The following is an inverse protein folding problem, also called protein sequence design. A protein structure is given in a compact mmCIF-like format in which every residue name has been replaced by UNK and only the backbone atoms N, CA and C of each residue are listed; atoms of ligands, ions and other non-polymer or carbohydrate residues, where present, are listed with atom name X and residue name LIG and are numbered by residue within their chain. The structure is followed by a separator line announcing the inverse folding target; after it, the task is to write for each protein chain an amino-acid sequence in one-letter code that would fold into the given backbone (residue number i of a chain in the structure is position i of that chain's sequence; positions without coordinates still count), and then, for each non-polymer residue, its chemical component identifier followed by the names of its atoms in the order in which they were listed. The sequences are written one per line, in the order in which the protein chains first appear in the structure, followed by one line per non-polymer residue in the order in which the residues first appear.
data_IF_072745220719
#
_entry.id   IF_072745220719
#
_cell.length_a   1.000
_cell.length_b   1.000
_cell.length_c   1.000
_cell.angle_alpha   90.00
_cell.angle_beta   90.00
_cell.angle_gamma   90.00
#
_symmetry.space_group_name_H-M   'P 1'
#
loop_
_entity.id
_entity.type
_entity.pdbx_description
1 polymer ?
#
# COMPACT_ATOMS: atom_id res chain seq x y z
N UNK A 1 14.17 -11.57 9.31
CA UNK A 1 12.93 -11.04 7.77
C UNK A 1 11.84 -11.64 8.17
N UNK A 2 10.38 -10.83 7.39
CA UNK A 2 9.10 -11.40 7.53
C UNK A 2 9.07 -12.97 6.47
N UNK A 3 8.37 -13.41 6.54
CA UNK A 3 8.12 -14.85 6.19
C UNK A 3 7.76 -14.74 4.59
N UNK A 4 9.07 -15.19 4.14
CA UNK A 4 9.23 -15.38 2.75
C UNK A 4 7.51 -15.85 2.11
N UNK A 5 6.97 -16.40 2.45
CA UNK A 5 5.52 -16.85 1.45
C UNK A 5 4.39 -15.90 1.71
N UNK A 6 4.99 -15.04 2.44
CA UNK A 6 4.16 -13.62 2.00
C UNK A 6 4.35 -12.70 0.95
N UNK A 7 2.20 -12.30 0.53
CA UNK A 7 2.79 -12.00 -1.10
C UNK A 7 3.61 -10.39 -0.96
N UNK A 8 4.39 -10.54 -2.02
CA UNK A 8 5.20 -9.19 -2.03
C UNK A 8 4.46 -8.40 -3.01
N UNK A 9 4.65 -7.11 -3.26
CA UNK A 9 4.27 -6.10 -4.24
C UNK A 9 4.44 -6.87 -5.42
N UNK A 10 3.74 -6.62 -6.51
CA UNK A 10 4.40 -6.87 -7.93
C UNK A 10 4.19 -6.19 -8.67
N UNK A 11 4.82 -5.62 -9.74
CA UNK A 11 4.74 -4.77 -11.36
C UNK A 11 4.57 -5.99 -12.28
N UNK A 12 3.77 -5.08 -13.40
CA UNK A 12 3.02 -5.75 -14.89
C UNK A 12 3.64 -4.94 -15.48
N UNK A 13 4.92 -5.03 -16.01
CA UNK A 13 5.82 -4.67 -17.44
C UNK A 13 5.04 -4.45 -18.47
N UNK A 14 5.18 -3.57 -19.38
CA UNK A 14 4.04 -3.20 -20.64
C UNK A 14 4.81 -4.61 -21.32
N UNK A 15 3.78 -5.09 -22.07
CA UNK A 15 3.90 -5.95 -22.78
C UNK A 15 4.69 -7.45 -22.31
N UNK A 16 4.53 -7.60 -21.09
CA UNK A 16 5.16 -8.94 -20.93
C UNK A 16 3.66 -9.64 -19.65
N UNK A 17 3.87 -10.58 -20.04
CA UNK A 17 2.59 -11.43 -19.05
C UNK A 17 2.43 -12.04 -17.83
N UNK A 18 3.39 -11.93 -16.89
CA UNK A 18 3.90 -12.23 -15.90
C UNK A 18 4.29 -10.72 -15.03
N UNK A 19 3.69 -11.15 -13.80
CA UNK A 19 4.13 -10.30 -12.54
C UNK A 19 5.34 -10.59 -11.74
N UNK A 20 6.19 -9.58 -11.57
CA UNK A 20 7.38 -9.59 -10.91
C UNK A 20 7.65 -8.51 -10.16
N UNK A 21 8.55 -8.88 -9.09
CA UNK A 21 9.09 -7.54 -8.15
C UNK A 21 9.86 -7.23 -8.41
N UNK A 22 9.67 -5.63 -8.66
CA UNK A 22 10.61 -4.71 -9.27
C UNK A 22 11.93 -4.61 -8.29
N UNK A 23 13.16 -5.05 -9.05
CA UNK A 23 14.35 -5.18 -8.40
C UNK A 23 15.20 -3.52 -7.55
N UNK A 24 14.43 -3.00 -8.23
CA UNK A 24 15.52 -1.06 -7.71
C UNK A 24 14.03 -0.79 -6.16
N UNK A 25 13.12 -1.12 -6.46
CA UNK A 25 12.49 -0.91 -5.39
C UNK A 25 12.25 -1.24 -4.12
N UNK A 26 12.26 -0.62 -3.04
CA UNK A 26 11.90 -1.49 -1.77
C UNK A 26 11.00 -2.74 -1.93
N UNK A 27 11.28 -3.33 -1.10
CA UNK A 27 10.67 -5.29 -0.73
C UNK A 27 9.09 -5.18 -0.25
N UNK A 28 8.27 -4.44 -0.48
CA UNK A 28 7.20 -4.03 0.11
C UNK A 28 6.35 -5.64 0.01
N UNK A 29 5.89 -5.53 1.39
CA UNK A 29 4.64 -6.44 0.95
C UNK A 29 3.48 -6.16 0.66
N UNK A 30 2.44 -6.99 0.17
CA UNK A 30 1.70 -6.52 -0.34
C UNK A 30 0.08 -6.14 0.86
N UNK A 31 0.22 -4.83 0.65
CA UNK A 31 -1.41 -4.46 1.41
C UNK A 31 -2.67 -5.10 1.49
N UNK A 32 -2.93 -5.65 0.38
CA UNK A 32 -4.28 -6.10 0.01
C UNK A 32 -3.90 -7.85 0.03
N UNK A 33 -3.26 -8.36 0.55
CA UNK A 33 -2.94 -10.28 1.72
C UNK A 33 -2.97 -9.69 2.80
N UNK A 34 -4.59 -10.19 3.47
CA UNK A 34 -5.20 -10.40 5.02
C UNK A 34 -4.07 -10.29 5.88
N UNK A 35 -3.00 -11.52 5.57
CA UNK A 35 -2.10 -12.45 6.47
C UNK A 35 -0.86 -11.17 6.28
N UNK A 36 -0.83 -10.28 5.60
CA UNK A 36 0.35 -8.85 5.21
C UNK A 36 -0.11 -8.39 6.50
N UNK A 37 -1.83 -8.15 6.27
CA UNK A 37 -2.20 -6.99 7.41
C UNK A 37 -1.70 -7.41 8.35
N UNK A 38 -2.34 -8.57 8.98
CA UNK A 38 -2.38 -9.32 10.19
C UNK A 38 -0.87 -9.26 10.95
N UNK A 39 0.40 -9.57 10.32
CA UNK A 39 1.59 -9.76 10.72
C UNK A 39 2.12 -8.88 10.84
N UNK A 40 1.71 -7.61 9.52
CA UNK A 40 2.22 -6.04 10.22
C UNK A 40 1.71 -5.57 11.23
N UNK A 41 0.46 -5.79 10.99
CA UNK A 41 -0.48 -5.54 12.59
C UNK A 41 0.33 -5.92 13.88
N UNK A 42 0.18 -7.39 14.02
CA UNK A 42 1.44 -7.76 14.91
C UNK A 42 2.74 -6.86 15.67
N UNK A 43 3.70 -6.79 14.72
CA UNK A 43 4.37 -5.35 14.86
C UNK A 43 4.64 -4.49 15.48
N UNK A 44 3.56 -3.81 14.95
CA UNK A 44 2.86 -2.81 15.57
C UNK A 44 2.67 -3.10 16.83
N UNK A 45 1.54 -3.76 17.19
CA UNK A 45 1.39 -3.88 18.26
C UNK A 45 2.37 -4.12 19.41
N UNK A 46 3.19 -5.06 19.31
CA UNK A 46 4.74 -5.31 19.60
C UNK A 46 5.32 -4.53 20.07
N UNK A 47 5.43 -3.38 19.05
CA UNK A 47 6.20 -2.54 19.50
C UNK A 47 5.65 -1.43 20.39
N UNK A 48 4.24 -1.39 20.79
CA UNK A 48 2.99 -0.82 21.42
C UNK A 48 3.55 -1.31 22.66
N UNK A 49 3.58 -2.48 22.90
CA UNK A 49 3.32 -3.03 23.96
C UNK A 49 4.77 -3.15 24.71
N UNK A 50 5.75 -2.85 23.80
CA UNK A 50 7.02 -2.80 24.93
C UNK A 50 7.63 -1.10 25.20
N UNK A 51 7.14 -0.37 24.26
CA UNK A 51 8.34 1.08 24.30
C UNK A 51 6.56 1.88 24.67
N UNK A 52 7.38 3.22 25.31
CA UNK A 52 6.78 4.34 25.42
C UNK A 52 6.99 5.24 23.80
N UNK A 53 6.40 6.12 23.59
CA UNK A 53 6.53 7.09 22.75
C UNK A 53 5.43 8.18 22.22
N UNK A 54 5.66 8.93 21.86
CA UNK A 54 4.10 10.15 21.36
C UNK A 54 3.59 9.67 20.18
N UNK A 55 4.03 9.16 19.11
CA UNK A 55 4.01 9.48 17.71
C UNK A 55 4.17 8.03 16.56
N UNK A 56 4.07 7.97 15.66
CA UNK A 56 3.82 7.08 14.81
C UNK A 56 4.34 7.71 13.53
N UNK A 57 5.64 7.42 12.63
CA UNK A 57 5.75 8.01 11.73
C UNK A 57 5.92 6.80 10.50
N UNK A 58 4.90 6.68 9.65
CA UNK A 58 4.77 5.91 8.83
C UNK A 58 5.80 6.22 7.32
N UNK A 59 6.84 5.02 6.79
CA UNK A 59 7.89 5.27 5.94
C UNK A 59 7.02 5.77 4.56
N UNK A 60 7.92 6.03 3.99
CA UNK A 60 7.62 6.44 2.42
C UNK A 60 7.95 4.93 1.72
N UNK A 61 7.77 3.48 1.93
CA UNK A 61 7.75 2.66 1.06
C UNK A 61 5.87 2.62 1.10
N UNK A 62 5.32 3.06 1.64
CA UNK A 62 3.57 2.87 1.56
C UNK A 62 3.26 4.01 -0.05
N UNK A 63 3.50 3.39 -0.96
CA UNK A 63 3.73 4.08 -2.36
C UNK A 63 3.82 2.68 -3.43
N UNK A 64 2.67 2.94 -4.59
CA UNK A 64 2.44 2.20 -5.37
C UNK A 64 2.30 2.83 -6.81
N UNK A 65 3.60 1.95 -7.72
CA UNK A 65 3.60 2.94 -9.35
C UNK A 65 1.74 2.41 -9.96
N UNK A 66 1.93 3.24 -11.17
CA UNK A 66 0.91 2.60 -12.00
C UNK A 66 1.41 1.52 -12.55
N UNK A 67 2.02 0.58 -12.62
CA UNK A 67 1.97 -0.74 -12.92
C UNK A 67 1.80 -2.05 -12.30
N UNK A 68 1.80 -1.19 -10.58
CA UNK A 68 1.75 -1.60 -9.19
C UNK A 68 0.35 -1.99 -8.52
N UNK A 69 -0.23 -2.29 -7.75
CA UNK A 69 -0.16 -3.93 -7.33
C UNK A 69 -0.57 -4.75 -8.31
N UNK A 70 0.07 -5.81 -8.81
CA UNK A 70 -0.01 -6.67 -9.63
C UNK A 70 -0.29 -8.27 -8.82
N UNK A 71 -0.24 -8.23 -7.89
CA UNK A 71 -0.45 -9.61 -7.27
C UNK A 71 -1.68 -9.93 -7.30
N UNK A 72 -1.96 -10.91 -7.05
CA UNK A 72 -3.12 -11.79 -6.96
C UNK A 72 -4.15 -11.44 -5.89
N UNK A 73 -3.61 -11.11 -4.64
CA UNK A 73 -4.61 -10.78 -4.35
C UNK A 73 -5.07 -9.04 -3.95
N UNK A 74 -4.29 -8.07 -5.22
CA UNK A 74 -4.44 -7.21 -5.52
C UNK A 74 -5.88 -7.34 -6.82
N UNK A 75 -5.49 -8.23 -7.67
CA UNK A 75 -6.29 -8.09 -8.84
C UNK A 75 -7.46 -8.98 -7.86
N UNK A 76 -7.54 -9.12 -7.02
CA UNK A 76 -8.78 -9.92 -6.12
C UNK A 76 -9.57 -8.38 -5.49
N UNK A 77 -8.58 -7.50 -5.06
CA UNK A 77 -9.54 -6.45 -4.06
C UNK A 77 -9.90 -5.44 -5.48
N UNK A 78 -9.43 -5.25 -6.81
CA UNK A 78 -9.65 -4.52 -7.53
C UNK A 78 -11.15 -4.94 -8.30
N UNK A 79 -11.05 -6.61 -8.43
CA UNK A 79 -11.94 -6.87 -9.13
C UNK A 79 -13.50 -6.55 -7.97
N UNK A 80 -13.00 -6.94 -6.90
CA UNK A 80 -14.51 -6.50 -5.64
C UNK A 80 -14.53 -5.36 -5.91
N UNK A 81 -13.63 -4.18 -6.21
CA UNK A 81 -13.62 -2.58 -5.81
C UNK A 81 -15.01 -2.10 -7.01
N UNK A 82 -14.99 -3.23 -8.47
CA UNK A 82 -15.58 -3.26 -9.52
C UNK A 82 -14.56 -3.22 -10.41
N UNK A 83 -12.63 -3.27 -10.46
CA UNK A 83 -12.54 -3.13 -11.81
C UNK A 83 -12.17 -3.61 -12.07
N UNK A 84 -11.41 -3.83 -13.57
CA UNK A 84 -11.23 -4.87 -14.48
C UNK A 84 -10.67 -5.69 -13.49
N UNK A 85 -10.30 -7.02 -14.25
CA UNK A 85 -9.48 -8.27 -13.64
C UNK A 85 -7.85 -7.63 -14.13
N UNK A 86 -8.09 -6.79 -15.42
CA UNK A 86 -6.37 -6.93 -16.26
C UNK A 86 -6.37 -5.30 -15.81
N UNK A 87 -5.22 -5.50 -15.13
CA UNK A 87 -4.14 -3.99 -15.32
C UNK A 87 -3.98 -3.20 -16.24
N UNK A 88 -3.82 -3.75 -17.30
CA UNK A 88 -3.63 -3.13 -18.68
C UNK A 88 -5.11 -2.67 -19.47
N UNK A 89 -5.92 -3.43 -18.89
CA UNK A 89 -7.32 -2.78 -19.83
C UNK A 89 -7.53 -1.52 -18.51
N UNK A 90 -7.52 -1.71 -17.31
CA UNK A 90 -7.73 -0.55 -15.96
C UNK A 90 -6.66 1.00 -16.82
N UNK A 91 -5.81 0.12 -16.98
CA UNK A 91 -4.60 1.52 -17.25
C UNK A 91 -4.75 1.66 -18.69
N UNK A 92 -5.31 1.43 -19.52
CA UNK A 92 -5.90 2.06 -21.12
C UNK A 92 -6.90 2.66 -20.87
N UNK A 93 -8.05 2.72 -20.29
CA UNK A 93 -9.23 3.31 -19.63
C UNK A 93 -8.77 4.49 -18.71
N UNK A 94 -9.00 6.16 -19.29
CA UNK A 94 -8.44 6.75 -18.51
C UNK A 94 -8.99 7.19 -17.28
N UNK A 95 -10.16 6.74 -17.23
CA UNK A 95 -11.35 7.25 -16.32
C UNK A 95 -11.38 6.69 -15.15
N UNK A 96 -11.14 4.89 -15.47
CA UNK A 96 -10.54 3.39 -14.74
C UNK A 96 -9.19 3.91 -14.14
N UNK A 97 -8.62 4.39 -14.84
CA UNK A 97 -7.30 4.66 -14.19
C UNK A 97 -6.92 5.33 -13.39
N UNK A 98 -7.98 6.80 -13.36
CA UNK A 98 -7.74 7.30 -12.30
C UNK A 98 -8.62 7.44 -11.03
N UNK A 99 -9.31 6.28 -10.90
CA UNK A 99 -10.35 5.99 -10.04
C UNK A 99 -9.59 4.42 -9.34
N UNK A 100 -8.88 3.94 -10.05
CA UNK A 100 -7.88 3.22 -9.52
C UNK A 100 -6.58 3.51 -8.75
N UNK A 101 -5.93 4.59 -8.95
CA UNK A 101 -5.38 5.48 -8.16
C UNK A 101 -5.54 5.89 -7.05
N UNK A 102 -6.82 6.83 -7.17
CA UNK A 102 -7.48 7.02 -5.90
C UNK A 102 -7.71 5.41 -5.26
N UNK A 103 -8.26 4.51 -5.47
CA UNK A 103 -8.19 3.35 -4.97
C UNK A 103 -6.71 2.87 -3.83
N UNK A 104 -5.78 2.53 -4.77
CA UNK A 104 -4.46 2.72 -4.21
C UNK A 104 -4.16 3.25 -3.02
N UNK A 105 -4.08 4.68 -3.56
CA UNK A 105 -4.00 5.93 -2.11
C UNK A 105 -4.92 6.00 -0.92
N UNK A 106 -5.97 4.95 -1.49
CA UNK A 106 -7.19 5.12 0.32
C UNK A 106 -6.69 3.91 0.50
N UNK A 107 -6.17 2.62 -0.10
CA UNK A 107 -5.61 1.38 0.64
C UNK A 107 -5.17 1.72 1.13
N UNK A 108 -3.88 2.41 0.63
CA UNK A 108 -2.74 2.29 1.86
C UNK A 108 -2.80 3.63 2.85
N UNK A 109 -3.71 4.32 2.61
CA UNK A 109 -3.64 5.20 3.64
C UNK A 109 -4.65 4.51 4.97
N UNK A 110 -5.71 3.63 4.45
CA UNK A 110 -6.82 2.82 5.26
C UNK A 110 -5.41 1.28 5.92
N UNK A 111 -5.20 1.27 5.78
CA UNK A 111 -3.94 -0.25 6.11
C UNK A 111 -3.28 1.02 7.10
N UNK A 112 -2.83 2.39 7.14
CA UNK A 112 -2.10 3.23 7.82
C UNK A 112 -2.54 3.09 9.01
N UNK A 113 -3.71 3.77 8.93
CA UNK A 113 -4.89 4.41 9.62
C UNK A 113 -5.26 2.43 10.29
N UNK A 114 -5.40 1.53 10.10
CA UNK A 114 -5.53 -0.01 10.64
C UNK A 114 -4.15 0.33 11.72
N UNK A 115 -3.28 0.20 11.04
CA UNK A 115 -1.89 0.01 12.14
C UNK A 115 -1.60 1.51 13.42
N UNK A 116 -2.30 2.38 12.76
CA UNK A 116 -2.62 3.67 13.94
C UNK A 116 -3.30 3.40 15.16
N UNK A 117 -4.73 2.10 14.63
CA UNK A 117 -5.53 2.25 15.84
C UNK A 117 -4.87 1.01 16.60
N UNK A 118 -4.47 0.09 15.92
CA UNK A 118 -3.77 -0.96 17.11
C UNK A 118 -2.71 -0.31 18.04
N UNK A 119 -2.02 0.63 17.59
CA UNK A 119 -1.27 0.89 18.34
C UNK A 119 -1.21 1.98 19.88
N UNK A 120 -2.85 2.79 18.91
CA UNK A 120 -3.42 3.19 19.99
C UNK A 120 -4.31 2.34 21.18
N UNK A 121 -4.58 1.51 20.76
CA UNK A 121 -5.36 0.62 21.47
C UNK A 121 -4.89 -0.18 22.56
N UNK A 122 -3.14 0.10 22.26
CA UNK A 122 -2.05 -0.58 23.49
C UNK A 122 -1.70 1.04 24.11
N UNK A 123 -1.34 1.79 23.71
CA UNK A 123 -0.92 2.95 24.11
C UNK A 123 -1.14 4.52 24.22
N UNK A 124 -2.94 4.29 23.94
CA UNK A 124 -3.79 5.17 24.31
C UNK A 124 -3.73 6.37 22.94
N UNK A 125 -5.62 7.28 23.06
CA UNK A 125 -5.51 7.86 22.13
C UNK A 125 -4.44 9.28 21.60
N UNK A 126 -3.63 9.34 22.77
CA UNK A 126 -2.94 10.69 22.64
C UNK A 126 -1.28 10.28 21.50
N UNK A 127 -1.74 9.27 20.45
CA UNK A 127 -0.32 8.68 19.57
C UNK A 127 -0.89 9.73 18.56
N UNK A 128 -0.02 10.45 18.44
CA UNK A 128 -0.11 11.29 16.62
C UNK A 128 0.04 10.61 15.84
N UNK A 129 0.12 10.77 14.25
CA UNK A 129 0.36 9.67 13.17
C UNK A 129 1.19 10.95 12.40
N UNK A 130 2.29 10.81 11.43
CA UNK A 130 2.95 11.37 10.32
C UNK A 130 3.46 10.45 9.45
N UNK A 131 3.27 10.72 8.10
CA UNK A 131 3.79 9.65 6.97
C UNK A 131 4.65 10.51 5.94
N UNK A 132 5.62 9.86 5.63
CA UNK A 132 6.39 10.64 4.84
C UNK A 132 5.37 10.73 3.07
N UNK A 133 5.57 11.60 2.37
CA UNK A 133 5.24 11.79 0.92
C UNK A 133 5.93 12.27 -0.04
N UNK A 134 6.06 11.82 -0.98
CA UNK A 134 7.11 12.02 -2.15
C UNK A 134 6.76 13.27 -2.00
N UNK A 135 7.64 14.13 -2.75
CA UNK A 135 7.58 15.54 -3.07
C UNK A 135 6.52 15.88 -3.99
N UNK A 136 7.11 15.26 -5.22
CA UNK A 136 5.78 15.15 -6.29
C UNK A 136 4.02 15.21 -6.28
N UNK A 137 3.69 13.96 -5.65
CA UNK A 137 2.28 14.38 -5.33
C UNK A 137 1.77 15.72 -4.70
N UNK A 138 2.68 16.33 -4.38
CA UNK A 138 1.78 17.66 -3.86
C UNK A 138 2.40 18.49 -4.77
N UNK A 139 3.71 18.84 -5.33
CA UNK A 139 3.72 19.99 -6.39
C UNK A 139 3.08 19.56 -8.00
N UNK A 140 3.14 18.61 -8.01
CA UNK A 140 1.91 18.18 -9.22
C UNK A 140 1.09 16.50 -9.14
N UNK A 141 -0.56 16.86 -8.49
CA UNK A 141 -0.82 16.21 -7.94
C UNK A 141 -1.53 15.14 -8.94
N UNK A 142 -1.38 15.05 -10.67
CA UNK A 142 -1.60 14.18 -11.26
C UNK A 142 -0.52 12.73 -11.07
N UNK A 143 0.88 12.96 -10.64
CA UNK A 143 1.82 12.01 -9.93
C UNK A 143 1.12 11.12 -8.79
N UNK A 144 -0.05 11.00 -8.33
CA UNK A 144 -0.72 10.44 -7.39
C UNK A 144 -1.22 8.87 -8.34
N UNK A 145 -1.10 9.31 -9.65
CA UNK A 145 -1.34 7.94 -10.65
C UNK A 145 -0.20 6.98 -10.31
N UNK A 146 1.27 7.00 -10.56
CA UNK A 146 2.36 6.37 -10.07
C UNK A 146 2.92 6.85 -8.68
N UNK A 147 2.45 7.23 -7.78
CA UNK A 147 2.77 6.90 -6.24
C UNK A 147 1.74 6.55 -5.11
N UNK A 148 0.59 6.75 -5.42
CA UNK A 148 -0.63 6.07 -4.76
C UNK A 148 -0.90 6.90 -3.23
N UNK A 149 -0.30 8.40 -3.25
CA UNK A 149 0.26 9.36 -2.66
C UNK A 149 -1.02 10.52 -2.48
N UNK A 150 -1.48 10.50 -1.46
CA UNK A 150 -2.59 11.82 -1.53
C UNK A 150 -3.35 12.54 -0.01
#
# INVERSE_FOLDING_TARGET
DLDPTLTRVKYLPTGEKKAQIHPEQYHRLSPFDDRVRAQVGMLYEDLAGHAAFDGILFHDDALLSDYEDASAPAITAYQQAGFSGSLSEIRQNPEQFKQWARFKSRALTDFTLELSARVKAIRGPHIKTARNIFALPVIQPESEAWFAQN
#
